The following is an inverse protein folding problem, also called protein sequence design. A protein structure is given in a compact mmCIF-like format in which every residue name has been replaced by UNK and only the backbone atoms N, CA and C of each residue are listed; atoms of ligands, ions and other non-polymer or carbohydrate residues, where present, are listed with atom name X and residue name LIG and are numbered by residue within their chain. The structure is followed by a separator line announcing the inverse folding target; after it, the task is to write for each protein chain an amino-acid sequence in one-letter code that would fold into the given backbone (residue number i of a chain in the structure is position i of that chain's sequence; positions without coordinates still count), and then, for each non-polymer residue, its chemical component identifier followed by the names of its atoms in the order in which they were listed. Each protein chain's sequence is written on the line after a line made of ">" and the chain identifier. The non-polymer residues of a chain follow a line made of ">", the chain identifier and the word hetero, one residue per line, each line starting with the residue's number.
data_IF_929794419789
#
_entry.id   IF_929794419789
#
_cell.length_a   1.000
_cell.length_b   1.000
_cell.length_c   1.000
_cell.angle_alpha   90.00
_cell.angle_beta   90.00
_cell.angle_gamma   90.00
#
_symmetry.space_group_name_H-M   'P 1'
#
loop_
_entity.id
_entity.type
_entity.pdbx_description
1 polymer ?
#
# COMPACT_ATOMS: atom_id res chain seq x y z
N UNK A 1 34.48 39.17 54.36
CA UNK A 1 34.00 37.83 54.02
C UNK A 1 32.78 37.84 53.52
N UNK A 2 32.05 37.60 52.22
CA UNK A 2 31.22 38.14 51.40
C UNK A 2 29.83 37.55 52.02
N UNK A 3 29.44 38.91 50.65
CA UNK A 3 27.98 38.81 50.62
C UNK A 3 27.11 37.85 49.86
N UNK A 4 25.57 38.31 49.98
CA UNK A 4 24.51 37.85 48.64
C UNK A 4 22.95 38.02 49.81
N UNK A 5 22.38 38.67 49.10
CA UNK A 5 20.95 38.53 48.86
C UNK A 5 20.87 38.34 47.55
N UNK A 6 20.13 37.39 47.16
CA UNK A 6 19.66 36.96 45.79
C UNK A 6 17.79 36.77 45.95
N UNK A 7 17.54 38.10 46.08
CA UNK A 7 16.90 38.61 45.16
C UNK A 7 15.71 38.06 44.04
N UNK A 8 14.54 37.80 44.34
CA UNK A 8 13.41 37.69 43.31
C UNK A 8 13.25 38.98 42.59
N UNK A 9 13.68 38.55 40.81
CA UNK A 9 13.27 39.50 40.10
C UNK A 9 13.09 38.08 38.59
N UNK A 10 11.79 38.50 38.10
CA UNK A 10 11.73 37.68 36.66
C UNK A 10 12.50 38.31 35.58
N UNK A 11 13.14 37.12 34.80
CA UNK A 11 13.08 37.15 33.38
C UNK A 11 12.00 36.66 32.40
N UNK A 12 11.11 38.37 31.72
CA UNK A 12 10.18 37.76 31.28
C UNK A 12 11.18 36.71 29.50
N UNK A 13 12.46 36.61 29.98
CA UNK A 13 12.81 36.13 28.68
C UNK A 13 13.18 34.59 29.09
N UNK A 14 12.76 34.01 30.17
CA UNK A 14 12.65 32.95 30.42
C UNK A 14 10.95 31.88 30.39
N UNK A 15 10.46 32.77 30.53
CA UNK A 15 8.79 32.91 29.42
C UNK A 15 8.66 32.38 28.06
N UNK A 16 9.60 33.53 27.14
CA UNK A 16 9.40 33.52 25.81
C UNK A 16 10.23 32.47 25.11
N UNK A 17 11.81 32.39 25.73
CA UNK A 17 12.67 30.95 25.62
C UNK A 17 12.13 29.49 25.54
N UNK A 18 10.85 29.11 26.36
CA UNK A 18 9.88 28.47 26.89
C UNK A 18 8.55 28.19 25.57
N UNK A 19 8.50 29.13 25.62
CA UNK A 19 7.53 29.72 24.33
C UNK A 19 7.92 29.61 23.02
N UNK A 20 8.77 30.29 22.65
CA UNK A 20 9.89 29.89 21.32
C UNK A 20 10.38 28.14 21.42
N UNK A 21 10.53 27.15 21.76
CA UNK A 21 10.49 26.14 22.05
C UNK A 21 9.60 24.99 22.27
N UNK A 22 8.23 25.40 22.37
CA UNK A 22 7.22 24.78 22.45
C UNK A 22 6.63 25.20 20.70
N UNK A 23 6.82 26.56 20.02
CA UNK A 23 6.52 26.60 18.40
C UNK A 23 7.88 26.04 17.85
N UNK A 24 8.74 25.77 18.34
CA UNK A 24 9.71 24.78 17.59
C UNK A 24 9.38 23.18 17.77
N UNK A 25 8.63 22.98 18.94
CA UNK A 25 7.96 21.73 19.18
C UNK A 25 6.84 20.99 18.04
N UNK A 26 6.24 22.36 17.80
CA UNK A 26 5.41 22.29 16.92
C UNK A 26 4.97 21.65 15.71
N UNK A 27 6.03 21.18 14.92
CA UNK A 27 6.30 20.23 13.82
C UNK A 27 6.79 18.79 13.97
N UNK A 28 7.09 18.51 15.25
CA UNK A 28 6.67 16.74 15.10
C UNK A 28 5.87 16.43 14.40
N UNK A 29 5.89 16.28 13.15
CA UNK A 29 4.65 15.59 12.45
C UNK A 29 4.50 14.42 12.89
N UNK A 30 3.45 13.57 13.10
CA UNK A 30 3.35 12.50 13.96
C UNK A 30 4.49 11.38 12.78
N UNK A 31 5.23 10.96 13.12
CA UNK A 31 5.43 9.94 12.65
C UNK A 31 4.82 8.82 12.25
N UNK A 32 4.27 9.02 11.15
CA UNK A 32 3.24 7.49 11.22
C UNK A 32 3.91 6.70 10.77
N UNK A 33 3.84 5.69 11.63
CA UNK A 33 5.22 4.57 11.83
C UNK A 33 4.88 3.50 10.71
N UNK A 34 5.63 3.35 9.37
CA UNK A 34 4.94 2.55 8.21
C UNK A 34 5.80 1.10 8.60
N UNK A 35 5.39 0.14 8.08
CA UNK A 35 6.16 -0.65 7.72
C UNK A 35 7.58 -1.13 7.21
N UNK A 36 8.29 -1.50 7.78
CA UNK A 36 9.64 -1.70 7.42
C UNK A 36 10.23 -1.99 6.23
N UNK A 37 10.84 -0.92 5.67
CA UNK A 37 11.64 -0.74 4.13
C UNK A 37 10.26 -0.24 3.24
N UNK A 38 9.27 0.00 3.68
CA UNK A 38 8.10 0.86 2.88
C UNK A 38 8.63 2.36 3.43
N UNK A 39 8.09 3.58 2.29
CA UNK A 39 7.67 4.48 2.12
C UNK A 39 6.85 5.52 1.24
N UNK A 40 6.40 6.34 1.60
CA UNK A 40 5.32 7.25 1.19
C UNK A 40 6.28 8.04 -0.10
N UNK A 41 5.60 7.94 -1.44
CA UNK A 41 5.81 8.67 -2.38
C UNK A 41 4.72 9.68 -2.85
N UNK A 42 5.32 10.80 -3.74
CA UNK A 42 3.87 11.62 -4.19
C UNK A 42 4.71 11.55 -6.04
N UNK A 43 3.81 11.27 -6.80
CA UNK A 43 3.77 11.17 -8.13
C UNK A 43 2.92 11.76 -9.07
N UNK A 44 2.80 12.47 -9.60
CA UNK A 44 1.90 13.41 -10.79
C UNK A 44 0.80 13.73 -9.86
N UNK A 45 0.67 14.16 -8.30
CA UNK A 45 -0.35 14.58 -7.20
C UNK A 45 -0.73 13.36 -6.31
N UNK A 46 -0.44 11.94 -7.30
CA UNK A 46 -0.81 10.86 -6.36
C UNK A 46 0.11 10.42 -5.35
N UNK A 47 -0.62 9.89 -4.17
CA UNK A 47 -0.16 9.55 -2.80
C UNK A 47 -0.07 7.96 -3.49
N UNK A 48 1.78 7.80 -3.54
CA UNK A 48 2.18 6.61 -3.75
C UNK A 48 2.47 5.69 -2.41
N UNK A 49 2.49 4.72 -1.84
CA UNK A 49 3.23 4.10 -1.66
C UNK A 49 4.05 2.56 -1.91
N UNK A 50 5.25 2.59 -1.66
CA UNK A 50 6.35 2.18 -2.15
C UNK A 50 6.91 0.81 -0.68
N UNK A 51 6.98 -0.35 -1.15
CA UNK A 51 7.46 -0.97 -0.38
C UNK A 51 7.64 -2.42 -0.89
N UNK A 52 8.76 -1.90 -2.58
CA UNK A 52 9.22 -2.81 -3.30
C UNK A 52 10.72 -3.41 -2.87
N UNK A 53 10.44 -4.80 -2.53
CA UNK A 53 12.17 -5.31 -1.75
C UNK A 53 11.79 -5.76 -0.25
N UNK A 54 10.66 -5.18 0.48
CA UNK A 54 11.03 -5.01 1.67
C UNK A 54 10.23 -6.46 2.61
N UNK A 55 10.98 -7.04 1.61
CA UNK A 55 10.79 -8.68 2.45
C UNK A 55 9.48 -9.31 2.81
N UNK A 56 8.67 -8.40 2.16
CA UNK A 56 7.09 -8.75 3.03
C UNK A 56 6.75 -9.82 3.00
N UNK A 57 6.27 -10.27 3.87
CA UNK A 57 5.27 -12.22 3.67
C UNK A 57 4.15 -12.26 4.05
N UNK A 58 3.44 -10.74 3.81
CA UNK A 58 2.00 -10.54 3.74
C UNK A 58 1.64 -8.98 3.73
N UNK A 59 0.53 -8.86 2.84
CA UNK A 59 -0.54 -7.22 2.63
C UNK A 59 -0.10 -6.95 3.71
N UNK A 60 0.58 -5.86 4.28
CA UNK A 60 0.74 -4.72 5.41
C UNK A 60 -0.48 -4.03 5.43
N UNK A 61 -0.97 -4.03 6.79
CA UNK A 61 -2.18 -3.64 7.32
C UNK A 61 -2.22 -1.99 7.46
N UNK A 62 -1.07 -1.47 7.60
CA UNK A 62 -0.81 0.01 8.29
C UNK A 62 -0.80 0.91 7.01
N UNK A 63 -1.36 0.84 5.68
CA UNK A 63 -1.04 1.60 4.69
C UNK A 63 -2.12 2.83 4.82
N UNK A 64 -2.17 3.59 4.30
CA UNK A 64 -2.97 5.02 4.62
C UNK A 64 -4.02 4.97 3.50
N UNK A 65 -5.03 5.03 4.13
CA UNK A 65 -6.49 4.51 3.30
C UNK A 65 -6.59 5.44 1.74
N UNK A 66 -6.04 6.67 1.81
CA UNK A 66 -5.49 7.45 0.80
C UNK A 66 -4.79 7.50 -0.01
N UNK A 67 -4.22 6.07 -0.30
CA UNK A 67 -3.21 5.62 -1.28
C UNK A 67 -3.69 5.56 -2.19
N UNK A 68 -3.29 5.75 -3.49
CA UNK A 68 -3.60 5.97 -4.91
C UNK A 68 -2.66 5.13 -5.65
N UNK A 69 -1.34 4.32 -5.51
CA UNK A 69 -0.36 3.56 -6.11
C UNK A 69 0.46 2.25 -4.81
N UNK A 70 0.32 1.76 -4.98
CA UNK A 70 0.41 0.91 -3.78
C UNK A 70 1.67 -0.35 -4.82
N UNK A 71 2.80 0.02 -4.65
CA UNK A 71 4.16 -1.21 -4.96
C UNK A 71 4.30 -2.30 -3.99
N UNK A 72 3.89 -3.64 -4.13
CA UNK A 72 4.55 -4.62 -3.31
C UNK A 72 5.11 -5.71 -4.06
N UNK A 73 6.00 -5.34 -5.29
CA UNK A 73 6.72 -6.19 -6.03
C UNK A 73 7.79 -5.97 -5.29
N UNK A 74 8.59 -7.62 -5.96
CA UNK A 74 9.51 -8.44 -5.49
C UNK A 74 9.48 -8.26 -3.68
N UNK A 75 8.85 -8.83 -3.34
CA UNK A 75 8.68 -9.47 -1.91
C UNK A 75 8.09 -11.34 -1.83
N UNK A 76 8.18 -11.64 -0.57
CA UNK A 76 7.79 -12.73 -0.83
C UNK A 76 6.19 -13.24 -0.11
N UNK A 77 5.29 -12.62 -0.49
CA UNK A 77 3.75 -13.02 0.06
C UNK A 77 3.45 -14.13 -0.80
N UNK A 78 2.85 -15.35 -0.07
CA UNK A 78 2.45 -16.56 -0.45
C UNK A 78 1.00 -16.95 -0.94
N UNK A 79 0.10 -15.25 -0.18
CA UNK A 79 -1.27 -15.93 -0.68
C UNK A 79 -1.91 -14.64 0.08
N UNK A 80 -2.80 -14.23 -1.00
CA UNK A 80 -3.96 -13.05 -0.52
C UNK A 80 -5.18 -13.54 0.04
N UNK A 81 -5.45 -13.62 1.56
CA UNK A 81 -6.81 -13.38 1.79
C UNK A 81 -7.80 -12.80 1.29
N UNK A 82 -9.40 -13.08 1.49
CA UNK A 82 -10.15 -12.26 1.31
C UNK A 82 -9.82 -10.68 2.53
N UNK A 83 -10.59 -9.79 1.21
CA UNK A 83 -10.15 -8.17 2.13
C UNK A 83 -9.19 -7.60 2.15
N UNK A 84 -7.83 -8.53 1.17
CA UNK A 84 -6.70 -7.69 1.54
C UNK A 84 -6.12 -6.68 1.55
N UNK A 85 -7.11 -5.48 0.72
CA UNK A 85 -7.44 -4.78 -0.22
C UNK A 85 -8.51 -3.78 0.04
N UNK A 86 -9.03 -4.41 1.26
CA UNK A 86 -10.68 -3.68 1.64
C UNK A 86 -10.38 -2.39 1.86
N UNK A 87 -9.55 -1.82 2.88
CA UNK A 87 -8.98 -0.74 3.73
C UNK A 87 -8.43 0.26 2.76
N UNK A 88 -7.99 -0.12 1.50
CA UNK A 88 -7.36 1.32 0.56
C UNK A 88 -8.54 1.48 -0.65
N UNK A 89 -10.00 2.11 -0.57
CA UNK A 89 -10.71 2.21 -1.30
C UNK A 89 -10.04 2.71 -2.47
N UNK A 90 -9.09 3.95 -2.28
CA UNK A 90 -9.05 4.98 -3.63
C UNK A 90 -7.63 4.33 -4.47
N UNK A 91 -7.12 3.18 -4.21
CA UNK A 91 -5.89 2.76 -5.45
C UNK A 91 -6.55 2.56 -6.53
N UNK A 92 -5.99 2.90 -7.49
CA UNK A 92 -6.04 3.13 -8.72
C UNK A 92 -5.21 2.18 -9.88
N UNK A 93 -3.92 1.90 -8.80
CA UNK A 93 -2.78 1.01 -9.50
C UNK A 93 -2.23 0.04 -7.90
N UNK A 94 -2.23 -1.16 -8.44
CA UNK A 94 -1.69 -2.10 -7.44
C UNK A 94 -0.70 -2.85 -8.61
N UNK A 95 0.52 -3.09 -7.34
CA UNK A 95 1.72 -3.91 -8.12
C UNK A 95 1.64 -5.07 -7.09
N UNK A 96 1.54 -6.59 -7.11
CA UNK A 96 2.02 -7.42 -6.93
C UNK A 96 2.77 -8.69 -7.26
N UNK A 97 3.46 -8.13 -8.42
CA UNK A 97 4.40 -8.87 -9.30
C UNK A 97 5.40 -9.21 -8.75
N UNK A 98 6.20 -10.36 -9.09
CA UNK A 98 7.68 -11.11 -8.50
C UNK A 98 7.16 -11.20 -6.86
N UNK A 99 6.32 -11.85 -6.74
CA UNK A 99 5.87 -12.50 -5.41
C UNK A 99 6.09 -13.80 -5.08
N UNK A 100 5.59 -15.02 -3.97
CA UNK A 100 5.51 -15.67 -4.76
C UNK A 100 4.24 -16.78 -4.08
N UNK A 101 3.04 -15.65 -4.66
CA UNK A 101 1.67 -16.25 -4.28
C UNK A 101 1.11 -17.24 -5.30
N UNK A 102 0.40 -18.11 -3.99
CA UNK A 102 0.23 -19.49 -4.97
C UNK A 102 -1.25 -19.60 -5.27
N UNK A 103 -1.97 -18.84 -4.20
CA UNK A 103 -3.24 -18.68 -4.24
C UNK A 103 -3.62 -17.29 -3.74
N UNK A 104 -5.15 -17.10 -4.34
CA UNK A 104 -5.69 -15.84 -3.72
C UNK A 104 -7.22 -16.57 -3.60
N UNK A 105 -7.69 -15.84 -2.41
CA UNK A 105 -9.00 -15.92 -2.01
C UNK A 105 -9.65 -15.32 -2.76
N UNK A 106 -11.34 -15.69 -3.05
CA UNK A 106 -12.39 -15.11 -3.43
C UNK A 106 -12.56 -13.73 -2.45
N UNK A 107 -12.96 -12.32 -2.97
CA UNK A 107 -13.07 -11.24 -2.56
C UNK A 107 -11.60 -10.97 -1.58
N UNK A 108 -10.15 -11.34 -2.42
CA UNK A 108 -9.23 -10.40 -2.03
C UNK A 108 -9.24 -9.30 -2.35
N UNK A 109 -9.88 -9.07 -3.52
CA UNK A 109 -9.96 -7.48 -4.34
C UNK A 109 -11.08 -6.93 -4.30
N UNK A 110 -11.62 -7.05 -2.74
CA UNK A 110 -12.89 -6.32 -2.60
C UNK A 110 -13.02 -5.01 -2.04
N UNK A 111 -13.66 -3.66 -2.56
CA UNK A 111 -13.70 -2.82 -2.39
C UNK A 111 -12.89 -1.88 -3.62
N UNK A 112 -11.96 -2.87 -4.27
CA UNK A 112 -10.69 -1.73 -5.58
C UNK A 112 -12.03 -1.53 -6.38
N UNK A 113 -12.98 -2.36 -6.95
CA UNK A 113 -14.30 -2.36 -8.13
C UNK A 113 -14.10 -0.81 -8.69
N UNK A 114 -14.50 0.17 -7.98
CA UNK A 114 -15.01 1.48 -8.34
C UNK A 114 -13.38 2.07 -8.80
N UNK A 115 -12.63 1.91 -8.69
CA UNK A 115 -11.30 2.89 -8.61
C UNK A 115 -10.14 1.99 -9.27
N UNK A 116 -10.11 1.22 -9.47
CA UNK A 116 -8.49 0.07 -9.48
C UNK A 116 -8.40 -0.02 -11.22
N UNK A 117 -7.35 1.01 -11.98
CA UNK A 117 -7.15 0.84 -13.45
C UNK A 117 -6.45 -0.13 -13.81
N UNK A 118 -5.17 -0.59 -12.77
CA UNK A 118 -4.28 -1.99 -13.01
C UNK A 118 -4.47 -2.54 -11.69
N UNK A 119 -3.91 -4.21 -12.05
CA UNK A 119 -3.49 -4.92 -11.34
C UNK A 119 -2.56 -5.85 -11.92
N UNK A 120 -1.34 -5.70 -11.25
CA UNK A 120 -0.16 -6.52 -11.83
C UNK A 120 -0.07 -7.87 -10.65
N UNK A 121 -0.22 -9.03 -11.21
CA UNK A 121 0.21 -10.41 -10.52
C UNK A 121 0.83 -11.20 -11.24
N UNK A 122 2.09 -10.96 -12.04
CA UNK A 122 2.69 -11.42 -13.01
C UNK A 122 4.19 -12.00 -12.66
N UNK A 123 4.80 -13.24 -12.63
CA UNK A 123 5.63 -13.68 -12.01
C UNK A 123 5.90 -13.97 -10.63
N UNK A 124 4.54 -14.55 -10.20
CA UNK A 124 4.05 -15.41 -8.98
C UNK A 124 4.38 -16.49 -9.32
N UNK A 125 3.27 -17.12 -8.51
CA UNK A 125 3.12 -19.13 -8.67
C UNK A 125 1.98 -19.60 -8.74
N UNK A 126 0.80 -18.82 -9.12
CA UNK A 126 -0.12 -19.08 -9.50
C UNK A 126 -0.53 -20.09 -10.84
N UNK A 127 -0.87 -20.89 -10.24
CA UNK A 127 -1.56 -22.28 -11.14
C UNK A 127 -2.66 -22.41 -11.96
N UNK A 128 -3.66 -21.92 -10.75
CA UNK A 128 -5.57 -21.28 -11.29
C UNK A 128 -5.80 -20.82 -10.35
N UNK A 129 -6.52 -19.51 -11.23
CA UNK A 129 -7.50 -19.02 -9.91
C UNK A 129 -8.73 -18.58 -10.59
N UNK A 130 -9.88 -18.75 -9.91
CA UNK A 130 -11.18 -18.53 -10.50
C UNK A 130 -11.45 -17.55 -11.29
N UNK A 131 -12.02 -17.21 -12.02
CA UNK A 131 -12.35 -16.23 -13.68
C UNK A 131 -13.22 -14.94 -12.03
N UNK A 132 -13.81 -15.47 -11.46
CA UNK A 132 -14.77 -14.71 -10.79
C UNK A 132 -14.02 -14.05 -9.63
N UNK A 133 -12.70 -14.25 -9.41
CA UNK A 133 -11.81 -13.20 -8.68
C UNK A 133 -11.79 -11.96 -9.31
N UNK A 134 -11.72 -11.93 -10.22
CA UNK A 134 -11.46 -10.13 -11.46
C UNK A 134 -13.01 -10.16 -12.15
N UNK A 135 -13.46 -10.71 -11.86
CA UNK A 135 -15.54 -9.91 -12.75
C UNK A 135 -15.78 -8.69 -12.54
N UNK A 136 -15.70 -8.17 -11.41
CA UNK A 136 -16.31 -6.96 -10.70
C UNK A 136 -15.00 -5.90 -11.03
N UNK A 137 -14.13 -6.25 -11.59
CA UNK A 137 -12.83 -5.61 -11.49
C UNK A 137 -12.97 -4.83 -12.86
N UNK A 138 -13.02 -3.73 -13.25
CA UNK A 138 -12.45 -3.16 -14.86
C UNK A 138 -11.19 -2.62 -14.97
N UNK A 139 -10.32 -3.20 -13.90
CA UNK A 139 -8.83 -2.78 -14.05
C UNK A 139 -8.32 -3.66 -15.06
N UNK A 140 -7.29 -3.01 -15.93
CA UNK A 140 -6.16 -3.96 -16.82
C UNK A 140 -5.45 -5.06 -15.55
N UNK A 141 -5.55 -6.70 -16.23
CA UNK A 141 -4.80 -7.10 -14.94
C UNK A 141 -3.90 -8.06 -15.76
N UNK A 142 -2.80 -7.94 -15.27
CA UNK A 142 -1.70 -9.14 -15.74
C UNK A 142 -1.63 -9.89 -14.85
N UNK A 143 -1.39 -11.30 -15.93
CA UNK A 143 -1.37 -12.26 -15.31
C UNK A 143 -0.18 -13.05 -15.80
N UNK A 144 0.99 -12.74 -16.34
CA UNK A 144 1.47 -13.46 -17.37
C UNK A 144 2.89 -13.68 -16.19
N UNK A 145 3.83 -15.15 -16.74
CA UNK A 145 4.88 -15.25 -15.96
C UNK A 145 4.59 -16.30 -14.87
N UNK A 146 3.19 -16.39 -14.91
CA UNK A 146 2.45 -17.59 -13.72
C UNK A 146 2.82 -19.25 -14.23
N UNK A 147 2.95 -20.02 -13.32
CA UNK A 147 3.30 -21.40 -14.15
C UNK A 147 1.51 -22.09 -14.34
N UNK A 148 0.73 -21.72 -15.15
CA UNK A 148 -0.43 -21.83 -15.26
C UNK A 148 -1.11 -23.35 -15.94
N UNK A 149 -2.00 -23.93 -15.61
CA UNK A 149 -2.33 -25.15 -15.66
C UNK A 149 -3.01 -25.10 -17.12
N UNK A 150 -2.55 -25.16 -18.03
CA UNK A 150 -3.43 -25.37 -19.59
C UNK A 150 -4.46 -26.29 -19.39
N UNK A 151 -5.72 -25.79 -19.22
CA UNK A 151 -7.46 -26.08 -19.11
C UNK A 151 -7.82 -24.96 -19.37
N UNK A 152 -9.26 -25.57 -19.37
CA UNK A 152 -10.32 -24.89 -19.63
C UNK A 152 -10.75 -23.47 -18.87
N UNK A 153 -10.31 -23.91 -17.84
CA UNK A 153 -10.63 -22.88 -16.58
C UNK A 153 -9.82 -21.88 -17.01
N UNK A 154 -8.35 -22.23 -17.11
CA UNK A 154 -7.23 -20.86 -17.77
C UNK A 154 -7.93 -20.05 -19.06
N UNK A 155 -8.74 -20.51 -19.99
CA UNK A 155 -9.12 -20.02 -21.40
C UNK A 155 -10.04 -19.12 -20.33
N UNK A 156 -11.34 -19.33 -19.92
CA UNK A 156 -12.02 -18.74 -19.75
C UNK A 156 -11.85 -17.26 -18.55
N UNK A 157 -10.18 -17.81 -17.93
CA UNK A 157 -9.99 -16.42 -17.04
C UNK A 157 -9.21 -15.46 -18.13
N UNK A 158 -8.53 -16.06 -19.07
CA UNK A 158 -7.94 -14.82 -20.16
C UNK A 158 -9.07 -14.45 -20.35
N UNK A 159 -10.06 -14.94 -21.10
CA UNK A 159 -11.23 -14.31 -22.05
C UNK A 159 -12.09 -13.32 -20.94
N UNK A 160 -12.13 -13.64 -19.90
CA UNK A 160 -12.93 -12.68 -18.87
C UNK A 160 -11.74 -11.23 -18.43
N UNK A 161 -10.27 -11.48 -18.15
CA UNK A 161 -9.57 -11.01 -18.11
C UNK A 161 -9.32 -9.68 -19.28
N UNK A 162 -9.20 -10.09 -20.41
CA UNK A 162 -9.34 -9.50 -21.40
C UNK A 162 -10.67 -8.66 -21.91
N UNK A 163 -11.39 -9.35 -21.36
CA UNK A 163 -12.49 -8.26 -21.90
C UNK A 163 -12.91 -7.24 -20.64
N UNK A 164 -12.76 -7.23 -19.34
CA UNK A 164 -12.70 -6.46 -18.70
C UNK A 164 -11.63 -5.10 -18.89
N UNK A 165 -10.58 -5.30 -19.98
CA UNK A 165 -9.45 -4.38 -20.18
C UNK A 165 -9.73 -3.52 -21.54
N UNK A 166 -10.68 -4.18 -22.40
CA UNK A 166 -11.42 -3.85 -23.32
C UNK A 166 -12.86 -2.56 -23.09
N UNK A 167 -13.20 -2.47 -22.07
CA UNK A 167 -14.19 -1.64 -21.74
C UNK A 167 -14.10 -0.13 -21.21
N UNK A 168 -12.68 0.19 -21.48
CA UNK A 168 -12.50 1.82 -20.89
C UNK A 168 -12.76 2.62 -22.46
#
# INVERSE_FOLDING_TARGET
>A
MPTAERALLCSGTMWLLLQSLLLLASSLRSATAFPKGCYPSEEEGLKTFRCSNAQLTEVPRDIPNDTNKLYLDFNRIPFLPRDAFRDLPLLLELDLSHNSISSVESGAFRGLAEHLHSLDLSSNRLVSVSKDTFSNLKAKVNLSDNPWRCDCRLQELIRTVELAAGSS
#
